data_IF_655677518320
#
_entry.id   IF_655677518320
#
_cell.length_a   1.000
_cell.length_b   1.000
_cell.length_c   1.000
_cell.angle_alpha   90.00
_cell.angle_beta   90.00
_cell.angle_gamma   90.00
#
_symmetry.space_group_name_H-M   'P 1'
#
loop_
_entity.id
_entity.type
_entity.pdbx_description
1 polymer ?
#
# COMPACT_ATOMS: atom_id res chain seq x y z
N UNK A 1 -3.73 -11.77 23.79
CA UNK A 1 -3.91 -13.01 23.51
C UNK A 1 -4.07 -14.32 23.33
N UNK A 2 -4.06 -15.33 22.54
CA UNK A 2 -5.38 -16.36 22.96
C UNK A 2 -3.92 -17.18 23.64
N UNK A 3 -4.17 -17.76 24.91
CA UNK A 3 -3.36 -19.28 25.12
C UNK A 3 -3.67 -20.36 25.12
N UNK A 4 -3.26 -21.36 25.30
CA UNK A 4 -3.33 -22.67 24.97
C UNK A 4 -4.67 -23.10 25.56
N UNK A 5 -5.48 -22.99 26.41
CA UNK A 5 -6.93 -23.41 27.05
C UNK A 5 -7.98 -22.61 25.74
N UNK A 6 -7.69 -21.28 25.03
CA UNK A 6 -8.54 -20.96 24.17
C UNK A 6 -8.00 -21.76 23.08
N UNK A 7 -7.06 -22.36 22.87
CA UNK A 7 -6.99 -22.90 21.67
C UNK A 7 -7.62 -24.18 21.32
N UNK A 8 -7.28 -24.65 22.67
CA UNK A 8 -7.80 -26.17 22.95
C UNK A 8 -9.82 -26.46 22.71
N UNK A 9 -10.14 -24.58 23.44
CA UNK A 9 -11.65 -24.58 23.54
C UNK A 9 -11.91 -25.03 24.91
N UNK A 10 -11.49 -25.04 25.92
CA UNK A 10 -11.27 -25.17 27.06
C UNK A 10 -11.78 -23.62 27.83
N UNK A 11 -11.73 -22.75 27.24
CA UNK A 11 -12.08 -21.45 27.27
C UNK A 11 -12.94 -21.03 26.33
N UNK A 12 -13.94 -19.79 27.10
CA UNK A 12 -14.60 -19.00 26.15
C UNK A 12 -13.90 -17.72 26.11
N UNK A 13 -13.52 -18.10 24.69
CA UNK A 13 -12.80 -17.47 24.59
C UNK A 13 -13.14 -15.35 24.40
N UNK A 14 -14.83 -15.73 23.65
CA UNK A 14 -15.75 -14.59 23.91
C UNK A 14 -15.75 -13.37 25.14
N UNK A 15 -15.59 -14.48 26.58
CA UNK A 15 -15.96 -13.66 28.13
C UNK A 15 -13.99 -13.12 28.08
N UNK A 16 -13.26 -13.71 27.81
CA UNK A 16 -11.94 -13.34 27.97
C UNK A 16 -11.40 -11.71 27.17
N UNK A 17 -12.39 -12.10 26.19
CA UNK A 17 -11.91 -11.25 25.16
C UNK A 17 -12.62 -9.67 25.37
N UNK A 18 -13.95 -10.08 26.53
CA UNK A 18 -14.67 -8.96 26.65
C UNK A 18 -14.23 -8.49 28.03
N UNK A 19 -13.26 -9.24 29.01
CA UNK A 19 -12.66 -8.86 29.79
C UNK A 19 -11.27 -7.90 29.46
N UNK A 20 -10.61 -8.61 28.63
CA UNK A 20 -9.35 -7.29 28.63
C UNK A 20 -9.25 -6.41 27.56
N UNK A 21 -10.32 -6.59 26.77
CA UNK A 21 -10.91 -4.76 26.53
C UNK A 21 -11.43 -3.96 27.46
N UNK A 22 -11.78 -4.59 28.75
CA UNK A 22 -12.64 -3.71 29.93
C UNK A 22 -11.17 -3.41 30.63
N UNK A 23 -10.27 -4.06 30.82
CA UNK A 23 -9.23 -3.80 31.47
C UNK A 23 -8.15 -3.12 30.23
N UNK A 24 -8.25 -3.26 29.37
CA UNK A 24 -7.63 -2.03 28.12
C UNK A 24 -8.01 -0.31 28.77
N UNK A 25 -9.36 -0.15 28.63
CA UNK A 25 -9.85 0.65 28.94
C UNK A 25 -10.61 1.52 29.90
N UNK A 26 -9.90 0.77 30.78
CA UNK A 26 -9.24 1.24 32.51
C UNK A 26 -7.84 1.50 32.50
N UNK A 27 -7.11 1.19 31.99
CA UNK A 27 -6.47 1.69 32.17
C UNK A 27 -5.68 2.65 30.97
N UNK A 28 -6.34 2.74 29.73
CA UNK A 28 -6.78 3.92 28.85
C UNK A 28 -7.65 4.55 28.55
N UNK A 29 -8.48 5.47 29.33
CA UNK A 29 -9.52 5.69 29.41
C UNK A 29 -9.64 6.41 28.33
N UNK A 30 -8.34 7.35 27.59
CA UNK A 30 -8.54 8.20 26.62
C UNK A 30 -8.72 7.85 24.64
N UNK A 31 -8.73 5.64 25.08
CA UNK A 31 -9.44 5.30 23.03
C UNK A 31 -10.72 5.60 23.32
N UNK A 32 -10.94 6.16 21.97
CA UNK A 32 -11.87 6.41 21.57
C UNK A 32 -11.96 5.48 20.72
N UNK A 33 -11.48 4.92 19.89
CA UNK A 33 -11.46 3.62 18.63
C UNK A 33 -10.62 2.43 18.67
N UNK A 34 -11.00 1.27 18.72
CA UNK A 34 -10.50 0.04 18.98
C UNK A 34 -10.82 -0.79 17.87
N UNK A 35 -9.34 -1.52 17.38
CA UNK A 35 -9.70 -2.44 16.47
C UNK A 35 -9.72 -3.83 17.34
N UNK A 36 -10.23 -4.92 16.77
CA UNK A 36 -10.42 -6.08 17.27
C UNK A 36 -9.66 -6.93 15.74
N UNK A 37 -8.39 -7.26 15.87
CA UNK A 37 -7.47 -7.96 14.29
C UNK A 37 -7.47 -9.31 14.69
N UNK A 38 -8.32 -9.93 13.63
CA UNK A 38 -8.29 -11.14 13.19
C UNK A 38 -6.83 -11.75 12.98
N UNK A 39 -6.40 -12.69 13.74
CA UNK A 39 -4.96 -13.51 13.50
C UNK A 39 -5.49 -15.15 13.17
N UNK A 40 -4.17 -15.63 12.54
CA UNK A 40 -4.60 -17.60 12.27
C UNK A 40 -5.25 -18.30 13.13
N UNK A 41 -4.66 -17.98 14.65
CA UNK A 41 -5.29 -18.96 15.92
C UNK A 41 -6.66 -18.51 16.17
N UNK A 42 -6.97 -17.50 15.84
CA UNK A 42 -8.58 -16.94 15.93
C UNK A 42 -9.53 -16.84 14.89
N UNK A 43 -9.31 -17.43 14.09
CA UNK A 43 -9.90 -18.03 12.86
C UNK A 43 -9.87 -19.51 12.50
N UNK A 44 -8.83 -20.04 13.29
CA UNK A 44 -8.53 -21.77 13.37
C UNK A 44 -9.83 -21.54 14.09
N UNK A 45 -10.05 -21.29 15.70
CA UNK A 45 -10.88 -21.15 16.90
C UNK A 45 -12.55 -20.61 16.30
N UNK A 46 -12.30 -20.13 14.51
CA UNK A 46 -14.03 -19.85 13.90
C UNK A 46 -14.34 -18.69 15.21
N UNK A 47 -13.07 -17.51 15.99
CA UNK A 47 -14.01 -16.68 16.64
C UNK A 47 -14.72 -15.27 16.10
N UNK A 48 -16.02 -15.00 16.61
CA UNK A 48 -16.34 -14.80 15.50
C UNK A 48 -15.95 -12.61 16.36
N UNK A 49 -15.02 -12.12 15.45
CA UNK A 49 -14.43 -11.11 15.99
C UNK A 49 -16.05 -9.76 15.35
N UNK A 50 -16.50 -10.06 14.57
CA UNK A 50 -17.62 -8.92 13.92
C UNK A 50 -18.41 -8.60 14.84
N UNK A 51 -18.53 -10.10 15.60
CA UNK A 51 -20.16 -9.87 16.32
C UNK A 51 -19.66 -9.75 18.08
N UNK A 52 -18.72 -9.76 18.49
CA UNK A 52 -17.66 -8.93 19.20
C UNK A 52 -17.99 -8.06 19.78
N UNK A 53 -16.98 -7.19 18.17
CA UNK A 53 -17.25 -5.49 17.86
C UNK A 53 -18.42 -5.23 18.33
N UNK A 54 -19.50 -5.25 17.51
CA UNK A 54 -20.88 -5.11 18.05
C UNK A 54 -21.46 -5.06 19.50
N UNK A 55 -21.40 -6.27 19.98
CA UNK A 55 -21.48 -6.32 21.17
C UNK A 55 -20.69 -5.26 22.26
N UNK A 56 -19.51 -5.13 21.46
CA UNK A 56 -18.81 -4.53 22.50
C UNK A 56 -18.88 -3.06 22.39
N UNK A 57 -19.31 -2.19 21.10
CA UNK A 57 -19.67 -1.02 21.00
C UNK A 57 -20.79 -1.04 21.74
N UNK A 58 -21.89 -1.93 21.86
CA UNK A 58 -23.17 -1.45 21.84
C UNK A 58 -22.99 -1.65 23.84
N UNK A 59 -21.89 -2.18 24.57
CA UNK A 59 -22.12 -2.21 25.52
C UNK A 59 -20.61 -0.47 26.06
N UNK A 60 -20.07 -0.33 25.50
CA UNK A 60 -19.51 1.09 25.68
C UNK A 60 -20.13 1.99 25.51
N UNK A 61 -21.83 2.18 25.16
CA UNK A 61 -22.57 3.12 25.06
C UNK A 61 -21.71 4.21 23.93
N UNK A 62 -21.09 4.09 22.73
CA UNK A 62 -20.47 4.93 22.02
C UNK A 62 -19.45 5.96 22.89
N UNK A 63 -19.40 6.03 24.32
CA UNK A 63 -17.59 6.22 24.64
C UNK A 63 -16.47 5.47 23.30
N UNK A 64 -16.18 4.46 23.21
CA UNK A 64 -15.54 3.55 22.64
C UNK A 64 -15.90 2.87 21.52
N UNK A 65 -15.59 3.27 20.14
CA UNK A 65 -16.15 2.34 18.38
C UNK A 65 -14.85 1.02 18.43
N UNK A 66 -15.77 0.05 18.78
CA UNK A 66 -15.10 -1.47 18.43
C UNK A 66 -15.08 -1.72 17.16
N UNK A 67 -13.86 -1.60 16.12
CA UNK A 67 -13.87 -2.15 14.71
C UNK A 67 -13.49 -3.44 14.92
N UNK A 68 -13.60 -4.27 13.75
CA UNK A 68 -12.88 -5.49 13.43
C UNK A 68 -12.80 -5.79 11.84
N UNK A 69 -11.28 -6.16 11.85
CA UNK A 69 -11.07 -6.62 10.55
C UNK A 69 -10.06 -7.57 10.33
N UNK A 70 -9.97 -8.56 9.87
CA UNK A 70 -9.13 -9.66 9.54
C UNK A 70 -8.00 -8.97 9.04
N UNK A 71 -6.44 -9.66 9.83
CA UNK A 71 -5.08 -9.44 9.96
C UNK A 71 -4.55 -11.15 9.88
N UNK A 72 -5.29 -11.83 9.60
CA UNK A 72 -4.81 -13.22 9.12
C UNK A 72 -4.34 -13.54 7.71
N UNK A 73 -2.73 -14.45 8.30
CA UNK A 73 -2.60 -14.57 6.44
C UNK A 73 -2.96 -15.59 6.05
N UNK A 74 -4.08 -16.59 6.58
CA UNK A 74 -4.92 -17.78 5.81
C UNK A 74 -5.67 -16.93 4.54
N UNK A 75 -6.25 -15.78 5.19
CA UNK A 75 -7.28 -15.38 4.08
C UNK A 75 -6.92 -14.25 3.75
N UNK A 76 -5.77 -13.51 3.58
CA UNK A 76 -5.55 -12.47 3.32
C UNK A 76 -3.74 -12.21 3.25
N UNK A 77 -4.04 -11.22 2.30
CA UNK A 77 -1.83 -10.84 2.00
C UNK A 77 -1.88 -10.01 3.06
N UNK A 78 -1.17 -9.46 3.16
CA UNK A 78 -0.55 -7.96 4.18
C UNK A 78 -0.81 -7.21 3.74
N UNK A 79 -1.36 -6.83 3.03
CA UNK A 79 -1.70 -5.33 1.86
C UNK A 79 -3.49 -5.58 2.32
N UNK A 80 -4.04 -6.41 1.80
CA UNK A 80 -5.44 -6.93 1.85
C UNK A 80 -5.76 -6.55 3.34
N UNK A 81 -4.78 -6.49 4.15
CA UNK A 81 -5.06 -6.33 5.61
C UNK A 81 -5.14 -5.10 6.18
N UNK A 82 -4.79 -4.17 5.37
CA UNK A 82 -4.77 -2.19 5.32
C UNK A 82 -5.87 -2.17 4.68
N UNK A 83 -5.97 -2.48 3.33
CA UNK A 83 -7.75 -2.17 2.91
C UNK A 83 -8.88 -2.64 3.72
N UNK A 84 -8.58 -4.34 4.06
CA UNK A 84 -9.69 -4.22 5.27
C UNK A 84 -9.78 -3.36 6.48
N UNK A 85 -8.74 -2.66 7.22
CA UNK A 85 -8.96 -1.76 8.22
C UNK A 85 -9.37 -0.42 7.77
N UNK A 86 -8.67 0.24 6.73
CA UNK A 86 -9.93 1.15 6.19
C UNK A 86 -11.12 0.82 5.80
N UNK A 87 -11.69 -0.12 5.25
CA UNK A 87 -12.96 -0.24 5.29
C UNK A 87 -13.48 -0.55 6.49
N UNK A 88 -12.77 -0.71 7.49
CA UNK A 88 -13.76 -1.23 8.79
C UNK A 88 -13.81 0.53 9.21
N UNK A 89 -13.22 1.82 8.79
CA UNK A 89 -13.49 2.97 9.16
C UNK A 89 -14.39 4.09 8.44
N UNK A 90 -15.01 3.47 7.49
CA UNK A 90 -15.72 3.96 6.25
C UNK A 90 -16.60 4.14 6.74
N UNK A 91 -17.70 2.78 7.80
CA UNK A 91 -19.16 3.65 8.27
C UNK A 91 -19.14 4.50 9.60
N UNK A 92 -18.04 5.49 9.58
CA UNK A 92 -17.58 5.94 10.75
C UNK A 92 -17.70 7.78 10.24
N UNK A 93 -17.06 7.84 9.19
CA UNK A 93 -16.99 8.70 7.94
C UNK A 93 -18.43 9.68 8.07
N UNK A 94 -18.36 10.98 7.92
CA UNK A 94 -19.59 11.90 8.06
C UNK A 94 -19.99 11.60 6.35
N UNK A 95 -20.91 12.44 6.05
CA UNK A 95 -21.23 12.56 4.55
C UNK A 95 -21.74 14.27 4.67
N UNK A 96 -20.82 14.32 3.37
CA UNK A 96 -20.78 15.46 3.05
C UNK A 96 -20.59 15.70 1.09
N UNK A 97 -21.26 16.31 0.45
CA UNK A 97 -20.98 17.14 -0.86
C UNK A 97 -20.21 17.62 -1.10
N UNK A 98 -18.99 18.30 0.11
CA UNK A 98 -18.19 19.73 -0.42
C UNK A 98 -16.62 18.89 -1.45
N UNK A 99 -16.93 19.90 -2.38
CA UNK A 99 -15.47 19.81 -3.20
C UNK A 99 -14.17 19.51 -2.62
N UNK A 100 -13.72 18.34 -2.91
CA UNK A 100 -12.41 18.02 -1.74
C UNK A 100 -11.68 16.92 -2.50
N UNK A 101 -10.18 17.18 -2.70
CA UNK A 101 -9.35 15.92 -2.76
C UNK A 101 -9.24 15.11 -1.94
N UNK A 102 -9.04 13.66 -2.36
CA UNK A 102 -9.23 12.63 -0.65
C UNK A 102 -8.21 11.70 -1.14
N UNK A 103 -7.02 11.93 -0.43
CA UNK A 103 -6.19 10.82 -1.02
C UNK A 103 -6.18 9.55 0.05
N UNK A 104 -6.18 8.51 -0.57
CA UNK A 104 -6.31 6.81 0.06
C UNK A 104 -4.61 6.13 0.21
N UNK A 105 -4.44 6.05 1.58
CA UNK A 105 -3.34 5.04 1.23
C UNK A 105 -2.40 5.39 3.07
N UNK A 106 -2.07 4.43 3.20
CA UNK A 106 -1.26 4.81 4.68
C UNK A 106 0.16 4.82 4.42
N UNK A 107 0.10 6.40 4.50
CA UNK A 107 1.42 6.88 3.77
C UNK A 107 2.25 7.38 5.22
N UNK A 108 3.64 7.64 5.05
CA UNK A 108 4.18 8.40 6.29
C UNK A 108 4.04 10.25 6.02
N UNK A 109 3.93 9.76 7.23
CA UNK A 109 3.19 11.94 8.05
C UNK A 109 4.25 12.58 7.05
N UNK A 110 5.38 12.05 6.47
CA UNK A 110 6.19 13.74 5.64
C UNK A 110 5.94 13.37 4.29
N UNK A 111 5.18 12.61 3.35
CA UNK A 111 4.69 12.64 2.61
C UNK A 111 3.42 13.01 2.11
N UNK A 112 2.38 12.56 3.38
CA UNK A 112 1.16 12.98 3.53
C UNK A 112 1.37 14.53 3.17
N UNK A 113 1.80 14.94 4.10
CA UNK A 113 2.52 16.41 4.45
C UNK A 113 2.91 16.72 2.93
N UNK A 114 3.57 16.44 2.43
CA UNK A 114 4.17 16.56 1.18
C UNK A 114 3.34 16.96 -0.03
N UNK A 115 2.49 16.20 -0.07
CA UNK A 115 1.33 15.62 -0.91
C UNK A 115 0.05 17.08 -0.70
N UNK A 116 -0.13 17.04 0.22
CA UNK A 116 -0.67 18.32 0.78
C UNK A 116 -0.41 19.48 0.19
N UNK A 117 0.48 19.79 0.79
CA UNK A 117 1.35 21.38 0.23
C UNK A 117 1.62 21.34 -1.01
N UNK A 118 1.61 20.38 -1.93
CA UNK A 118 1.73 20.41 -3.34
C UNK A 118 0.52 20.44 -4.09
N UNK A 119 -0.53 20.12 -3.18
CA UNK A 119 -1.59 20.07 -3.79
C UNK A 119 -2.35 21.39 -3.76
N UNK A 120 -2.31 22.21 -2.47
CA UNK A 120 -2.46 23.45 -2.20
C UNK A 120 -1.85 24.51 -2.92
N UNK A 121 -0.48 24.23 -3.11
CA UNK A 121 -0.22 25.01 -4.53
C UNK A 121 -0.22 25.17 -5.55
N UNK A 122 -0.64 24.10 -5.64
CA UNK A 122 -1.71 23.76 -7.10
C UNK A 122 -2.81 24.64 -7.65
N UNK A 123 -3.34 24.79 -5.92
CA UNK A 123 -4.73 25.10 -6.21
C UNK A 123 -6.08 24.64 -5.65
N UNK A 124 -5.76 23.14 -5.52
CA UNK A 124 -7.10 22.50 -4.97
C UNK A 124 -7.18 23.02 -3.92
N UNK A 125 -8.53 23.11 -3.65
CA UNK A 125 -9.38 23.60 -2.75
C UNK A 125 -9.28 22.90 -1.13
N UNK A 126 -9.04 22.40 -0.95
CA UNK A 126 -9.36 20.92 0.04
C UNK A 126 -9.05 19.61 -0.36
N UNK A 127 -7.64 19.54 0.84
CA UNK A 127 -7.01 18.55 0.59
C UNK A 127 -7.13 17.19 2.03
N UNK A 128 -7.66 16.39 1.96
CA UNK A 128 -7.67 15.49 2.76
C UNK A 128 -7.08 13.83 2.51
N UNK A 129 -6.80 13.49 3.96
CA UNK A 129 -6.18 11.52 3.79
C UNK A 129 -6.65 10.68 4.61
N UNK A 130 -6.77 9.68 4.51
CA UNK A 130 -7.70 8.42 4.85
C UNK A 130 -6.47 7.03 4.92
N UNK A 131 -5.97 6.82 6.10
CA UNK A 131 -6.64 7.32 7.38
C UNK A 131 -6.64 8.32 7.52
N UNK A 132 -7.03 9.10 8.58
CA UNK A 132 -6.55 10.72 9.54
C UNK A 132 -5.64 10.15 10.39
N UNK A 133 -4.45 10.85 10.64
CA UNK A 133 -3.82 11.00 12.28
C UNK A 133 -4.34 10.90 13.34
N UNK A 134 -6.18 11.30 13.45
CA UNK A 134 -6.44 11.11 14.85
C UNK A 134 -8.50 10.22 14.49
N UNK A 135 -8.22 9.55 14.95
CA UNK A 135 -9.82 8.85 14.63
C UNK A 135 -10.56 9.43 15.07
N UNK A 136 -10.74 10.80 15.91
CA UNK A 136 -11.91 12.11 15.62
C UNK A 136 -11.52 12.81 14.26
N UNK A 137 -10.96 12.95 13.08
CA UNK A 137 -10.52 13.64 11.82
C UNK A 137 -10.71 12.56 10.82
N UNK A 138 -12.00 12.02 10.65
CA UNK A 138 -12.42 10.79 9.79
C UNK A 138 -12.53 11.66 8.56
N UNK A 139 -12.34 12.11 7.83
CA UNK A 139 -12.45 12.86 6.40
C UNK A 139 -14.15 12.82 5.85
N UNK A 140 -14.82 13.83 5.80
CA UNK A 140 -16.18 13.40 4.96
C UNK A 140 -15.96 12.59 3.52
N UNK A 141 -17.07 11.96 3.24
CA UNK A 141 -17.52 11.59 1.77
C UNK A 141 -18.89 11.78 1.29
N UNK A 142 -18.76 11.99 0.04
CA UNK A 142 -19.96 12.62 -1.09
C UNK A 142 -19.93 12.83 -2.53
N UNK A 143 -20.83 13.16 -3.14
CA UNK A 143 -20.63 13.27 -4.44
C UNK A 143 -19.58 14.29 -4.96
N UNK A 144 -19.21 15.63 -3.71
CA UNK A 144 -17.84 16.58 -4.10
C UNK A 144 -16.79 16.00 -3.67
N UNK A 145 -16.74 14.84 -3.77
CA UNK A 145 -15.56 14.04 -3.10
C UNK A 145 -14.56 13.13 -4.59
N UNK A 146 -13.45 13.40 -4.71
CA UNK A 146 -12.73 13.36 -5.40
C UNK A 146 -11.28 12.21 -5.05
N UNK A 147 -11.96 10.94 -5.36
CA UNK A 147 -10.97 10.22 -4.88
C UNK A 147 -9.38 10.09 -5.60
N UNK A 148 -8.38 10.12 -4.92
CA UNK A 148 -7.20 9.62 -5.21
C UNK A 148 -6.39 8.17 -4.40
N UNK A 149 -6.01 7.30 -5.07
CA UNK A 149 -5.61 6.39 -4.43
C UNK A 149 -3.83 6.80 -4.21
N UNK A 150 -3.17 6.45 -3.45
CA UNK A 150 -1.82 6.30 -3.26
C UNK A 150 -1.04 5.25 -3.54
N UNK A 151 -1.94 3.89 -3.02
CA UNK A 151 -1.68 2.53 -3.27
C UNK A 151 -2.07 1.61 -3.32
N UNK A 152 -2.02 0.68 -4.33
CA UNK A 152 -2.50 -0.17 -5.59
C UNK A 152 -3.75 -1.60 -5.14
N UNK A 153 -3.39 -1.30 -3.97
CA UNK A 153 -3.88 -2.91 -2.94
C UNK A 153 -5.44 -2.28 -2.42
N UNK A 154 -6.02 -1.03 -2.05
CA UNK A 154 -7.12 -0.54 -1.82
C UNK A 154 -8.57 -1.06 -2.41
N UNK A 155 -8.61 -1.79 -2.99
CA UNK A 155 -9.62 -1.85 -4.28
C UNK A 155 -11.08 -1.94 -3.05
N UNK A 156 -10.93 -2.51 -1.86
CA UNK A 156 -12.56 -2.30 -1.10
C UNK A 156 -13.01 -1.39 -0.65
N UNK A 157 -11.44 -0.61 -0.28
CA UNK A 157 -11.76 0.95 -0.04
C UNK A 157 -12.17 1.83 -1.08
N UNK A 158 -11.88 1.30 -2.06
CA UNK A 158 -12.19 2.74 -3.12
C UNK A 158 -13.75 2.09 -3.80
N UNK A 159 -13.74 1.10 -3.53
CA UNK A 159 -15.64 0.74 -4.11
C UNK A 159 -16.44 0.79 -3.06
N UNK A 160 -16.12 0.93 -1.89
CA UNK A 160 -16.65 1.47 -0.70
C UNK A 160 -17.14 2.89 -1.27
N UNK A 161 -15.75 3.51 -0.72
CA UNK A 161 -16.10 5.04 -1.39
C UNK A 161 -16.62 5.35 -2.38
N UNK A 162 -17.05 4.75 -3.79
CA UNK A 162 -17.28 5.02 -4.98
C UNK A 162 -19.06 4.94 -4.18
N UNK A 163 -18.94 3.91 -4.13
CA UNK A 163 -20.35 3.45 -3.77
C UNK A 163 -21.31 5.09 -2.87
N UNK A 164 -20.39 5.55 -1.80
CA UNK A 164 -20.64 6.88 -1.10
C UNK A 164 -20.94 7.97 -1.73
N UNK A 165 -20.76 7.80 -3.00
CA UNK A 165 -20.57 8.82 -4.19
C UNK A 165 -19.30 9.87 -4.40
N UNK A 166 -18.08 9.11 -4.02
CA UNK A 166 -16.77 9.75 -4.20
C UNK A 166 -16.78 9.52 -5.67
N UNK A 167 -16.22 10.29 -6.59
CA UNK A 167 -15.71 9.94 -7.60
C UNK A 167 -13.93 9.55 -8.06
N UNK A 168 -13.62 8.57 -8.58
CA UNK A 168 -12.36 7.74 -8.42
C UNK A 168 -11.44 8.86 -9.84
N UNK A 169 -10.35 8.97 -9.39
CA UNK A 169 -9.58 9.52 -10.11
C UNK A 169 -8.73 8.11 -10.80
N UNK A 170 -8.97 7.78 -11.95
CA UNK A 170 -8.14 6.55 -12.99
C UNK A 170 -6.79 7.64 -13.38
N UNK A 171 -5.10 6.94 -12.60
CA UNK A 171 -4.13 7.19 -12.61
C UNK A 171 -3.44 6.37 -12.38
N UNK A 172 -1.86 6.64 -12.88
CA UNK A 172 -0.58 5.76 -12.23
C UNK A 172 -0.06 5.81 -10.98
N UNK A 173 0.30 5.01 -9.95
CA UNK A 173 0.42 5.34 -8.77
C UNK A 173 1.85 6.34 -8.52
N UNK A 174 1.40 6.99 -7.43
CA UNK A 174 2.79 8.17 -7.01
C UNK A 174 4.25 7.12 -6.47
N UNK A 175 5.09 6.27 -7.77
CA UNK A 175 6.03 5.95 -7.70
C UNK A 175 6.82 6.46 -8.73
N UNK A 176 8.21 6.95 -8.26
CA UNK A 176 9.14 6.99 -8.95
C UNK A 176 8.39 8.87 -9.83
N UNK A 177 9.58 9.47 -10.61
CA UNK A 177 9.06 10.96 -11.22
C UNK A 177 8.24 10.86 -11.77
N UNK A 178 7.99 10.37 -13.26
CA UNK A 178 6.86 9.59 -14.08
C UNK A 178 5.30 9.42 -13.18
N UNK A 179 5.43 8.34 -12.25
CA UNK A 179 3.86 7.84 -11.94
C UNK A 179 3.56 9.18 -11.20
N UNK A 180 4.62 9.75 -9.93
CA UNK A 180 4.31 11.00 -8.85
C UNK A 180 3.50 11.65 -10.40
N UNK A 181 4.27 12.51 -11.03
CA UNK A 181 3.75 13.45 -11.90
C UNK A 181 2.50 13.54 -12.50
N UNK A 182 2.53 12.24 -13.36
CA UNK A 182 0.99 11.60 -13.82
C UNK A 182 -0.34 11.48 -12.62
N UNK A 183 0.02 11.53 -11.54
CA UNK A 183 -0.94 10.93 -10.25
C UNK A 183 -1.35 12.32 -10.14
N UNK A 184 -0.52 13.42 -9.57
CA UNK A 184 -0.80 14.72 -9.66
C UNK A 184 -1.49 15.45 -10.69
N UNK A 185 -1.36 15.39 -11.68
CA UNK A 185 -1.59 15.75 -13.05
C UNK A 185 -3.05 15.60 -13.09
N UNK A 186 -3.32 14.36 -13.24
CA UNK A 186 -4.79 13.51 -12.84
C UNK A 186 -5.49 14.41 -11.99
N UNK A 187 -5.28 14.62 -10.83
CA UNK A 187 -5.81 15.13 -9.57
C UNK A 187 -5.96 16.28 -10.09
N UNK A 188 -5.02 17.34 -10.37
CA UNK A 188 -5.20 18.39 -11.05
C UNK A 188 -6.11 18.99 -11.81
N UNK A 189 -6.11 17.76 -12.82
CA UNK A 189 -7.27 17.91 -14.13
C UNK A 189 -8.89 17.58 -13.42
N UNK A 190 -8.71 16.94 -12.77
CA UNK A 190 -10.02 16.62 -12.21
C UNK A 190 -10.52 17.81 -11.12
N UNK A 191 -9.82 18.65 -11.06
CA UNK A 191 -10.47 20.11 -10.88
C UNK A 191 -10.19 21.02 -11.29
N UNK A 192 -10.07 20.76 -12.86
CA UNK A 192 -10.22 21.61 -13.74
C UNK A 192 -9.19 22.50 -13.62
N UNK A 193 -8.00 22.33 -13.21
CA UNK A 193 -6.57 23.79 -12.91
C UNK A 193 -5.59 23.75 -13.87
N UNK A 194 -5.57 25.08 -14.11
CA UNK A 194 -4.85 25.06 -15.52
C UNK A 194 -3.47 24.58 -15.20
N UNK A 195 -2.98 24.05 -16.67
CA UNK A 195 -1.73 23.24 -16.85
C UNK A 195 -0.51 23.99 -16.06
N UNK A 196 -0.91 25.00 -16.65
CA UNK A 196 0.60 26.11 -16.52
C UNK A 196 0.96 26.20 -14.92
N UNK A 197 -0.27 26.20 -14.18
CA UNK A 197 -0.10 26.77 -12.80
C UNK A 197 0.62 25.01 -11.84
N UNK A 198 -0.15 23.67 -12.72
CA UNK A 198 0.54 22.61 -12.17
C UNK A 198 2.07 22.51 -12.84
N UNK A 199 2.05 23.23 -13.91
CA UNK A 199 3.43 22.52 -14.03
C UNK A 199 4.86 23.63 -13.12
N UNK A 200 4.36 24.42 -13.25
CA UNK A 200 4.99 25.59 -12.25
C UNK A 200 5.60 25.31 -10.70
N UNK A 201 4.68 24.21 -10.04
CA UNK A 201 4.97 23.50 -8.31
C UNK A 201 5.77 21.92 -9.39
N UNK A 202 4.85 21.30 -10.69
CA UNK A 202 5.70 20.08 -11.06
C UNK A 202 6.89 19.92 -11.28
N UNK A 203 7.63 21.21 -12.51
CA UNK A 203 8.65 20.88 -13.28
C UNK A 203 9.79 21.33 -12.25
N UNK A 204 10.33 21.73 -11.01
CA UNK A 204 10.90 21.95 -10.31
C UNK A 204 11.14 20.57 -9.49
N UNK A 205 10.23 19.75 -9.01
CA UNK A 205 10.08 18.76 -8.44
C UNK A 205 10.32 17.32 -8.77
N UNK A 206 10.05 17.62 -10.46
CA UNK A 206 10.40 16.17 -11.61
C UNK A 206 11.95 16.66 -11.73
N UNK A 207 12.72 17.70 -12.34
CA UNK A 207 14.48 17.90 -12.20
C UNK A 207 15.05 17.39 -10.82
N UNK A 208 14.62 17.88 -9.86
CA UNK A 208 15.08 17.37 -8.29
C UNK A 208 14.97 15.64 -8.40
N UNK A 209 13.97 15.33 -8.86
CA UNK A 209 13.67 13.62 -8.72
C UNK A 209 14.57 13.31 -9.71
N UNK A 210 14.69 13.37 -10.99
CA UNK A 210 15.04 13.08 -12.13
C UNK A 210 16.83 12.80 -11.29
N UNK A 211 17.44 14.22 -11.29
CA UNK A 211 18.93 14.38 -10.81
C UNK A 211 19.33 12.75 -9.50
N UNK A 212 18.32 13.00 -8.61
CA UNK A 212 18.47 12.15 -6.97
C UNK A 212 18.28 10.71 -7.72
N UNK A 213 17.35 10.10 -9.37
CA UNK A 213 17.78 8.80 -9.16
C UNK A 213 18.67 9.07 -10.21
N UNK A 214 19.52 9.48 -10.86
CA UNK A 214 20.27 9.53 -12.14
C UNK A 214 21.78 8.53 -11.41
N UNK A 215 22.38 8.31 -10.56
CA UNK A 215 23.20 7.52 -10.46
C UNK A 215 23.12 5.82 -9.46
N UNK A 216 21.53 5.57 -9.27
CA UNK A 216 21.36 4.67 -9.16
C UNK A 216 20.84 3.91 -10.56
N UNK A 217 19.95 4.73 -11.43
CA UNK A 217 19.60 4.03 -12.46
C UNK A 217 21.35 3.85 -13.82
N UNK A 218 22.03 4.24 -13.30
CA UNK A 218 23.20 3.79 -13.79
C UNK A 218 24.27 2.03 -13.45
N UNK A 219 23.43 1.73 -12.77
CA UNK A 219 23.20 0.75 -11.52
C UNK A 219 22.64 -0.29 -11.77
N UNK A 220 21.38 0.24 -12.19
CA UNK A 220 20.23 -0.93 -12.56
C UNK A 220 19.84 -0.76 -14.19
N UNK A 221 20.47 -0.26 -14.54
CA UNK A 221 19.95 0.21 -15.99
C UNK A 221 20.67 -1.45 -16.70
N UNK A 222 19.66 -1.78 -18.00
CA UNK A 222 20.03 -3.22 -18.37
C UNK A 222 20.30 -4.55 -17.33
N UNK A 223 19.40 -4.32 -15.81
CA UNK A 223 19.68 -5.14 -15.13
C UNK A 223 18.28 -5.97 -15.27
N UNK A 224 18.39 -7.41 -15.04
CA UNK A 224 16.76 -8.26 -15.16
C UNK A 224 16.27 -8.42 -14.05
N UNK A 225 15.13 -7.97 -14.26
CA UNK A 225 14.28 -7.91 -12.72
C UNK A 225 13.20 -9.02 -12.97
N UNK A 226 12.96 -9.93 -11.88
CA UNK A 226 11.99 -10.75 -11.46
C UNK A 226 11.40 -10.20 -10.27
N UNK A 227 9.82 -9.93 -10.37
CA UNK A 227 9.08 -9.39 -9.56
C UNK A 227 7.69 -10.92 -9.24
N UNK A 228 8.37 -11.56 -7.82
CA UNK A 228 7.33 -12.38 -7.37
C UNK A 228 6.18 -11.68 -6.70
N UNK A 229 4.88 -12.77 -6.64
CA UNK A 229 3.88 -12.10 -6.18
C UNK A 229 4.00 -12.08 -4.56
N UNK A 230 3.76 -10.87 -4.20
CA UNK A 230 3.73 -10.36 -2.54
C UNK A 230 2.37 -9.62 -1.96
N UNK A 231 2.62 -8.25 -2.41
CA UNK A 231 2.59 -6.93 -1.73
C UNK A 231 1.25 -6.23 -2.52
N UNK A 232 1.22 -6.39 -4.08
CA UNK A 232 0.39 -5.86 -4.70
C UNK A 232 0.61 -4.84 -5.50
N UNK A 233 1.89 -4.11 -5.17
CA UNK A 233 2.75 -2.93 -5.63
C UNK A 233 3.67 -3.96 -6.85
N UNK A 234 3.67 -4.46 -7.21
CA UNK A 234 4.79 -5.19 -7.97
C UNK A 234 4.57 -4.19 -9.43
N UNK A 235 3.29 -4.21 -10.05
CA UNK A 235 3.24 -3.29 -11.46
C UNK A 235 3.39 -2.47 -11.32
N UNK A 236 2.80 -1.24 -10.25
CA UNK A 236 3.90 -0.15 -10.16
C UNK A 236 5.21 0.18 -10.40
N UNK A 237 5.76 -0.64 -9.54
CA UNK A 237 7.36 -0.70 -8.96
C UNK A 237 7.75 -1.62 -10.34
N UNK A 238 7.49 -2.13 -11.33
CA UNK A 238 7.73 -2.70 -12.43
C UNK A 238 8.09 -1.40 -13.47
N UNK A 239 7.13 -0.85 -13.60
CA UNK A 239 7.01 0.15 -14.22
C UNK A 239 8.13 1.64 -14.36
N UNK A 240 7.84 1.49 -12.88
CA UNK A 240 9.00 2.92 -12.46
C UNK A 240 10.35 1.96 -12.65
N UNK A 241 10.76 0.81 -12.69
CA UNK A 241 11.75 0.81 -12.16
C UNK A 241 12.46 -0.26 -14.09
N UNK A 242 11.08 0.05 -14.54
CA UNK A 242 11.83 -0.58 -16.17
C UNK A 242 11.59 0.99 -16.90
N UNK A 243 11.22 1.81 -16.98
CA UNK A 243 10.66 3.00 -17.66
C UNK A 243 11.65 4.37 -16.69
N UNK A 244 12.18 3.99 -15.63
CA UNK A 244 12.82 5.07 -15.15
C UNK A 244 14.48 5.00 -14.49
N UNK A 245 14.60 3.12 -14.67
CA UNK A 245 15.61 3.09 -14.16
C UNK A 245 16.20 1.89 -15.17
N UNK A 246 15.23 1.47 -16.22
CA UNK A 246 15.80 1.06 -17.50
C UNK A 246 16.37 -0.47 -16.92
N UNK A 247 15.50 -0.74 -15.88
CA UNK A 247 15.63 -2.32 -15.81
C UNK A 247 14.97 -2.79 -16.82
N UNK A 248 15.41 -4.28 -17.34
CA UNK A 248 14.71 -5.52 -18.19
C UNK A 248 13.82 -6.20 -17.20
N UNK A 249 12.71 -5.88 -17.76
CA UNK A 249 11.19 -6.82 -16.95
C UNK A 249 11.36 -8.43 -17.44
N UNK A 250 11.74 -9.16 -16.51
CA UNK A 250 11.78 -10.94 -17.15
C UNK A 250 9.94 -11.46 -16.58
N UNK A 251 9.96 -11.09 -15.59
CA UNK A 251 8.32 -10.94 -15.10
C UNK A 251 7.88 -10.35 -13.93
N UNK A 252 6.03 -9.98 -13.98
CA UNK A 252 6.37 -9.50 -12.72
C UNK A 252 4.43 -10.41 -12.51
N UNK A 253 5.02 -10.86 -11.29
CA UNK A 253 3.83 -11.79 -10.70
C UNK A 253 3.35 -10.75 -9.54
N UNK A 254 1.84 -10.48 -9.11
CA UNK A 254 0.82 -10.22 -8.23
C UNK A 254 0.19 -10.71 -8.05
N UNK A 255 -0.24 -11.16 -6.43
CA UNK A 255 -1.01 -11.57 -6.13
C UNK A 255 -2.39 -11.97 -6.47
N UNK A 256 -2.79 -10.77 -6.74
CA UNK A 256 -4.41 -10.12 -7.13
C UNK A 256 -3.85 -8.71 -7.89
N UNK A 257 -5.08 -8.89 -8.92
CA UNK A 257 -4.64 -7.54 -9.66
C UNK A 257 -6.10 -7.54 -9.96
N UNK A 258 -6.46 -6.05 -9.40
CA UNK A 258 -7.95 -5.00 -10.02
C UNK A 258 -7.71 -4.34 -11.10
N UNK A 259 -7.99 -5.06 -12.33
CA UNK A 259 -7.50 -5.00 -13.85
C UNK A 259 -7.94 -3.64 -13.88
N UNK A 260 -9.54 -3.01 -13.07
CA UNK A 260 -9.78 -1.05 -13.33
C UNK A 260 -8.78 -0.37 -13.07
N UNK A 261 -8.38 -0.65 -11.49
CA UNK A 261 -7.41 -0.08 -10.54
C UNK A 261 -6.04 -0.03 -10.89
N UNK A 262 -5.47 -0.92 -11.87
CA UNK A 262 -4.04 -0.85 -12.37
C UNK A 262 -4.38 -0.24 -14.06
N UNK A 263 -5.44 -0.35 -14.74
CA UNK A 263 -5.57 0.35 -16.36
C UNK A 263 -4.40 1.28 -16.81
N UNK A 264 -4.52 1.92 -15.60
CA UNK A 264 -3.11 3.36 -15.99
C UNK A 264 -1.62 2.74 -15.99
N UNK A 265 -1.82 1.93 -15.22
CA UNK A 265 -0.33 1.36 -14.69
C UNK A 265 0.30 0.09 -15.91
N UNK A 266 -0.96 -0.67 -16.46
CA UNK A 266 -0.49 -1.38 -16.84
C UNK A 266 -0.51 -0.73 -18.70
N UNK A 267 -1.11 0.71 -18.66
CA UNK A 267 -0.90 1.06 -19.78
C UNK A 267 0.84 1.36 -19.92
N UNK A 268 1.34 1.67 -19.16
CA UNK A 268 2.68 2.48 -19.20
C UNK A 268 3.77 1.19 -19.12
N UNK A 269 3.45 -0.17 -18.81
CA UNK A 269 4.30 -1.40 -18.87
C UNK A 269 4.77 -1.16 -20.28
N UNK A 270 6.56 -2.00 -20.59
CA UNK A 270 6.43 -2.08 -21.61
C UNK A 270 6.06 -3.21 -22.41
N UNK A 271 5.75 -2.79 -24.05
CA UNK A 271 5.15 -3.96 -24.41
C UNK A 271 5.66 -5.76 -24.71
N UNK A 272 5.01 -6.13 -24.66
CA UNK A 272 5.08 -8.07 -24.14
C UNK A 272 5.91 -8.02 -23.05
N UNK A 273 5.35 -7.14 -21.62
CA UNK A 273 5.66 -7.90 -20.27
C UNK A 273 4.83 -8.59 -19.82
N UNK A 274 5.79 -10.01 -19.31
CA UNK A 274 4.83 -11.34 -18.37
C UNK A 274 4.54 -10.89 -17.37
N UNK A 275 2.95 -10.90 -17.69
CA UNK A 275 1.96 -10.75 -15.96
C UNK A 275 1.61 -12.07 -15.69
N UNK A 276 1.30 -12.03 -14.29
CA UNK A 276 1.45 -13.69 -13.50
C UNK A 276 0.28 -13.39 -12.57
N UNK A 277 -0.92 -13.71 -12.59
CA UNK A 277 -1.52 -13.84 -11.56
C UNK A 277 -1.63 -14.80 -10.62
N UNK A 278 -1.32 -14.58 -9.30
CA UNK A 278 -1.80 -15.93 -8.32
C UNK A 278 -0.44 -16.02 -7.51
N UNK A 279 -0.65 -17.09 -6.86
CA UNK A 279 1.08 -17.43 -5.88
C UNK A 279 1.19 -18.90 -5.85
N UNK A 280 1.73 -19.22 -7.27
CA UNK A 280 2.10 -20.61 -7.32
C UNK A 280 3.45 -20.75 -7.43
N UNK A 281 3.74 -20.49 -6.30
CA UNK A 281 5.14 -20.44 -5.74
C UNK A 281 6.65 -20.97 -6.42
N UNK A 282 5.89 -22.84 -6.28
CA UNK A 282 7.08 -23.59 -7.11
C UNK A 282 7.22 -23.16 -8.07
N UNK A 283 6.10 -22.79 -9.35
CA UNK A 283 6.64 -22.73 -10.68
C UNK A 283 7.26 -21.46 -10.90
N UNK A 284 6.88 -20.61 -10.36
CA UNK A 284 7.56 -19.23 -10.13
C UNK A 284 9.14 -19.37 -9.75
N UNK A 285 8.97 -20.42 -8.67
CA UNK A 285 11.03 -20.61 -8.40
C UNK A 285 11.80 -20.82 -9.52
N UNK A 286 10.87 -21.79 -10.47
CA UNK A 286 11.04 -23.07 -11.41
C UNK A 286 12.11 -21.66 -12.50
N UNK A 287 10.63 -21.03 -12.76
CA UNK A 287 10.90 -19.74 -14.05
C UNK A 287 12.26 -18.86 -13.25
N UNK A 288 12.15 -18.53 -12.26
CA UNK A 288 13.54 -17.32 -11.73
C UNK A 288 14.58 -18.83 -11.68
N UNK A 289 14.79 -19.28 -11.38
CA UNK A 289 16.07 -20.40 -11.74
C UNK A 289 16.17 -20.68 -13.30
N UNK A 290 15.42 -20.71 -13.95
CA UNK A 290 15.46 -20.95 -15.56
C UNK A 290 16.15 -19.99 -15.95
N UNK A 291 15.66 -18.28 -15.65
CA UNK A 291 15.75 -17.37 -16.48
C UNK A 291 17.15 -16.36 -15.93
N UNK A 292 17.48 -17.07 -14.25
CA UNK A 292 18.76 -16.21 -13.60
C UNK A 292 18.70 -14.79 -14.09
N UNK A 293 17.62 -13.80 -13.74
CA UNK A 293 17.62 -12.64 -13.37
C UNK A 293 18.64 -11.74 -11.91
N UNK A 294 19.26 -11.17 -12.51
CA UNK A 294 20.08 -10.41 -11.39
C UNK A 294 19.58 -9.76 -10.32
N UNK A 295 17.93 -9.58 -10.43
CA UNK A 295 17.28 -9.10 -8.98
C UNK A 295 16.28 -9.93 -8.97
N UNK A 296 15.71 -10.12 -7.73
CA UNK A 296 14.04 -10.80 -7.50
C UNK A 296 13.68 -9.84 -6.37
N UNK A 297 12.32 -9.87 -6.96
CA UNK A 297 11.22 -9.29 -5.29
C UNK A 297 10.91 -9.91 -5.11
N UNK A 298 10.77 -10.34 -4.10
CA UNK A 298 10.17 -11.34 -3.34
C UNK A 298 9.67 -11.13 -1.32
N UNK A 299 8.83 -11.91 -0.87
CA UNK A 299 8.53 -11.76 0.36
C UNK A 299 9.62 -12.77 1.18
N UNK A 300 9.99 -12.38 1.93
CA UNK A 300 10.46 -12.45 3.20
C UNK A 300 11.22 -14.26 3.56
N UNK A 301 9.92 -15.29 3.13
CA UNK A 301 10.82 -16.65 3.12
C UNK A 301 11.02 -17.11 1.81
N UNK A 302 11.16 -16.57 0.92
CA UNK A 302 11.93 -16.86 -0.51
C UNK A 302 13.54 -16.17 -0.53
N UNK A 303 14.01 -15.01 0.30
CA UNK A 303 15.32 -14.26 -0.29
C UNK A 303 16.36 -15.09 0.55
N UNK A 304 15.95 -15.76 1.42
CA UNK A 304 17.30 -16.94 2.19
C UNK A 304 17.86 -17.85 1.01
N UNK A 305 16.65 -18.47 0.93
CA UNK A 305 16.71 -19.61 -0.68
C UNK A 305 17.26 -19.35 -1.46
N UNK A 306 17.06 -17.85 -2.64
CA UNK A 306 17.30 -17.67 -3.76
C UNK A 306 18.75 -17.13 -2.96
N UNK A 307 19.12 -16.12 -1.87
CA UNK A 307 20.79 -15.71 -2.20
C UNK A 307 21.51 -17.05 -1.65
N UNK A 308 21.15 -18.09 -1.32
CA UNK A 308 22.16 -18.88 -0.74
C UNK A 308 22.24 -19.75 -2.27
N UNK A 309 21.41 -19.24 -3.39
CA UNK A 309 21.67 -19.98 -4.72
C UNK A 309 22.25 -19.07 -5.80
N UNK A 310 22.94 -17.63 -4.82
CA UNK A 310 23.22 -16.73 -5.53
C UNK A 310 22.36 -15.73 -6.60
N UNK A 311 21.43 -15.72 -6.20
CA UNK A 311 20.36 -14.86 -6.83
C UNK A 311 20.22 -13.55 -5.62
N UNK A 312 20.75 -12.42 -6.38
CA UNK A 312 20.60 -11.13 -5.64
C UNK A 312 18.97 -11.03 -4.98
N UNK A 313 18.41 -10.68 -3.60
CA UNK A 313 17.23 -10.46 -3.48
C UNK A 313 16.70 -9.21 -3.02
N UNK A 314 15.77 -8.22 -3.10
CA UNK A 314 14.89 -7.28 -2.54
C UNK A 314 13.80 -8.20 -1.97
N UNK A 315 13.29 -7.64 -0.81
CA UNK A 315 12.42 -7.96 -0.07
C UNK A 315 10.95 -6.81 -0.07
N UNK A 316 10.05 -7.56 -1.02
CA UNK A 316 8.69 -6.62 -0.81
C UNK A 316 8.29 -5.42 -0.21
N UNK A 317 8.24 -6.41 1.33
CA UNK A 317 7.53 -5.94 2.75
C UNK A 317 8.16 -4.55 3.17
N UNK A 318 9.92 -4.36 2.63
CA UNK A 318 10.33 -3.68 3.28
C UNK A 318 9.69 -1.96 2.56
N UNK A 319 9.37 -2.32 1.43
CA UNK A 319 8.67 -1.46 0.81
C UNK A 319 7.57 -0.80 1.19
N UNK A 320 6.73 -1.92 1.79
CA UNK A 320 5.56 -1.18 2.42
C UNK A 320 5.52 -0.22 3.20
N UNK A 321 6.78 -0.28 4.41
CA UNK A 321 6.92 0.42 5.50
C UNK A 321 7.90 1.51 4.92
N UNK A 322 8.28 1.62 3.61
CA UNK A 322 9.31 2.72 3.24
C UNK A 322 8.69 4.09 2.84
N UNK A 323 9.11 5.31 2.91
CA UNK A 323 8.61 6.71 2.96
C UNK A 323 9.07 6.65 0.69
N UNK A 324 8.24 5.82 0.15
CA UNK A 324 8.90 5.89 -1.40
C UNK A 324 7.86 6.48 -2.38
N UNK A 325 6.74 6.81 -2.09
CA UNK A 325 5.96 7.33 -2.62
C UNK A 325 6.34 9.33 -2.99
N UNK A 326 5.65 9.79 -4.49
CA UNK A 326 6.52 11.20 -4.70
C UNK A 326 7.63 11.23 -5.33
N UNK A 327 7.45 12.05 -6.35
CA UNK A 327 9.05 12.69 -6.80
C UNK A 327 10.09 13.11 -5.86
N UNK A 328 10.16 13.07 -4.92
CA UNK A 328 11.33 13.47 -3.86
C UNK A 328 11.91 12.41 -3.53
N UNK A 329 11.02 11.00 -3.40
CA UNK A 329 11.66 10.10 -2.92
C UNK A 329 11.97 8.30 -4.17
N UNK A 330 11.83 9.40 -5.13
CA UNK A 330 12.34 8.78 -6.66
C UNK A 330 14.04 8.14 -6.29
N UNK A 331 14.48 8.90 -5.91
CA UNK A 331 16.52 8.44 -5.89
C UNK A 331 16.64 7.83 -4.99
N UNK A 332 15.83 7.65 -3.44
CA UNK A 332 15.61 6.87 -2.63
C UNK A 332 15.27 5.32 -3.08
N UNK A 333 13.81 5.71 -3.80
CA UNK A 333 13.37 3.94 -4.09
C UNK A 333 13.88 3.36 -4.75
N UNK A 334 15.05 3.72 -5.85
CA UNK A 334 15.82 3.03 -6.80
C UNK A 334 17.05 2.48 -5.87
N UNK A 335 17.61 3.13 -4.88
CA UNK A 335 18.54 2.65 -3.92
C UNK A 335 18.12 1.81 -3.33
N UNK A 336 16.88 1.60 -3.08
CA UNK A 336 16.40 0.28 -2.22
C UNK A 336 16.52 -1.01 -2.91
N UNK A 337 16.55 -1.08 -4.69
CA UNK A 337 16.89 -1.97 -6.03
C UNK A 337 18.47 -2.22 -5.91
N UNK A 338 19.48 -1.29 -6.10
CA UNK A 338 20.49 -1.04 -6.15
C UNK A 338 21.10 -1.56 -5.18
N UNK A 339 21.41 -1.62 -4.00
CA UNK A 339 21.91 -1.93 -2.53
C UNK A 339 21.80 -3.74 -2.53
N UNK A 340 20.99 -4.64 -3.21
CA UNK A 340 21.04 -5.97 -3.04
C UNK A 340 21.98 -6.35 -4.42
N UNK A 341 22.29 -5.33 -5.17
CA UNK A 341 23.24 -5.66 -6.74
C UNK A 341 24.80 -5.27 -5.92
N UNK A 342 24.55 -4.30 -5.49
CA UNK A 342 26.12 -3.68 -5.05
C UNK A 342 26.58 -4.78 -3.64
N UNK A 343 25.70 -5.17 -2.84
CA UNK A 343 26.17 -6.03 -1.77
C UNK A 343 26.40 -7.55 -2.67
N UNK A 344 26.19 -7.65 -3.46
CA UNK A 344 27.01 -9.15 -3.99
C UNK A 344 27.98 -8.79 -4.68
N UNK A 345 28.07 -7.45 -5.29
CA UNK A 345 29.07 -7.71 -6.19
C UNK A 345 30.20 -7.51 -5.38
N UNK A 346 30.19 -7.07 -4.08
CA UNK A 346 31.42 -6.83 -2.14
C UNK A 346 31.46 -8.41 -2.15
N UNK A 347 30.36 -8.91 -2.07
CA UNK A 347 30.97 -10.34 -1.49
C UNK A 347 31.25 -11.27 -2.70
N UNK A 348 31.50 -10.90 -4.09
CA UNK A 348 32.29 -12.12 -5.02
C UNK A 348 33.56 -11.90 -5.16
N UNK A 349 34.50 -10.60 -4.29
CA UNK A 349 35.39 -10.28 -4.66
C UNK A 349 36.60 -11.08 -3.15
N UNK A 350 35.56 -11.71 -2.38
CA UNK A 350 35.64 -12.25 -1.31
C UNK A 350 36.11 -13.96 -1.60
#
# INVERSE_FOLDING_TARGET
ILGEKDLAGLADANEELDRLVRELLERRPEIRTLFLVGSCPSEVIKLDLQRAAERLSAQLAGRVRVLNYSGSGIETTFTQGEDHALMAMLPLMPSSDEDQLLIVGTLADAVEDRFRLLFERMGVPRVRSLPPRRSTELPPVGAGTRLLLAQPFLSGTARALVHRGAKLIESPYPFGVEGSRLWMEAAAAAFGLAPAAVAAVLDPLEIRGRRALEPHRRELEGRRLFLLPDSQMEIPLARFLARECGMELVEVGTPYLDRQLMAAEMALLPAGTRLSEGQDVEKQLERVRAERPDLVVCGLGLANPLEAEGIATKWSIELVFSPIHGCDQAGELAELFARPLHRRQLLSFV
#
